data_IF_070473289231
#
_entry.id   IF_070473289231
#
_cell.length_a   1.000
_cell.length_b   1.000
_cell.length_c   1.000
_cell.angle_alpha   90.00
_cell.angle_beta   90.00
_cell.angle_gamma   90.00
#
_symmetry.space_group_name_H-M   'P 1'
#
loop_
_entity.id
_entity.type
_entity.pdbx_description
1 polymer ?
#
# COMPACT_ATOMS: atom_id res chain seq x y z
N UNK A 1 -22.08 -4.86 -30.41
CA UNK A 1 -20.54 -5.65 -30.31
C UNK A 1 -20.48 -4.19 -29.26
N UNK A 2 -19.72 -4.42 -28.23
CA UNK A 2 -19.85 -3.22 -27.16
C UNK A 2 -18.48 -2.77 -27.40
N UNK A 3 -18.09 -1.72 -27.18
CA UNK A 3 -16.74 -1.38 -27.35
C UNK A 3 -15.11 -2.01 -26.15
N UNK A 4 -14.40 -2.15 -26.60
CA UNK A 4 -13.24 -3.23 -25.79
C UNK A 4 -12.67 -1.92 -25.30
N UNK A 5 -12.36 -0.79 -25.11
CA UNK A 5 -11.97 0.03 -23.86
C UNK A 5 -13.20 0.23 -22.89
N UNK A 6 -14.35 -0.25 -22.98
CA UNK A 6 -15.13 -0.17 -21.87
C UNK A 6 -14.74 -1.04 -20.97
N UNK A 7 -14.42 -2.07 -21.21
CA UNK A 7 -13.77 -2.92 -20.57
C UNK A 7 -12.52 -2.98 -19.12
N UNK A 8 -11.72 -1.63 -19.56
CA UNK A 8 -10.98 -1.19 -19.16
C UNK A 8 -10.75 0.25 -18.18
N UNK A 9 -12.03 1.00 -18.60
CA UNK A 9 -12.51 2.06 -17.52
C UNK A 9 -12.90 1.63 -16.25
N UNK A 10 -12.08 2.11 -15.66
CA UNK A 10 -12.10 2.13 -14.23
C UNK A 10 -13.52 3.33 -13.98
N UNK A 11 -14.75 3.86 -14.31
CA UNK A 11 -15.25 4.69 -13.49
C UNK A 11 -14.90 5.15 -12.10
N UNK A 12 -14.38 6.84 -11.96
CA UNK A 12 -14.22 7.19 -11.27
C UNK A 12 -15.38 7.52 -10.43
N UNK A 13 -15.60 7.39 -9.05
CA UNK A 13 -16.17 7.75 -7.96
C UNK A 13 -16.91 9.45 -8.17
N UNK A 14 -18.70 10.00 -7.78
CA UNK A 14 -18.66 11.32 -8.15
C UNK A 14 -17.81 12.27 -7.25
N UNK A 15 -17.45 13.31 -7.50
CA UNK A 15 -16.92 14.04 -6.95
C UNK A 15 -17.68 15.77 -6.52
N UNK A 16 -17.66 16.35 -5.49
CA UNK A 16 -18.28 17.29 -4.71
C UNK A 16 -17.33 18.84 -4.73
N UNK A 17 -17.75 19.74 -5.14
CA UNK A 17 -17.24 20.63 -5.23
C UNK A 17 -16.82 21.03 -6.60
N UNK A 18 -16.29 22.11 -6.84
CA UNK A 18 -16.00 22.76 -8.32
C UNK A 18 -14.51 23.29 -8.21
N UNK A 19 -14.07 23.31 -9.73
CA UNK A 19 -12.81 23.77 -9.84
C UNK A 19 -11.39 23.38 -8.96
N UNK A 20 -10.86 24.20 -8.36
CA UNK A 20 -10.08 24.06 -7.21
C UNK A 20 -10.62 23.05 -5.98
N UNK A 21 -11.71 23.24 -5.77
CA UNK A 21 -12.33 22.96 -4.55
C UNK A 21 -13.08 21.54 -4.76
N UNK A 22 -12.64 20.92 -5.62
CA UNK A 22 -13.43 19.59 -6.52
C UNK A 22 -12.71 18.23 -5.42
N UNK A 23 -13.09 17.77 -4.91
CA UNK A 23 -12.87 16.21 -3.97
C UNK A 23 -13.88 15.44 -4.40
N UNK A 24 -13.35 13.89 -4.37
CA UNK A 24 -14.20 12.92 -4.21
C UNK A 24 -15.16 13.09 -3.56
N UNK A 25 -16.77 12.52 -3.62
CA UNK A 25 -17.64 11.94 -2.50
C UNK A 25 -17.30 10.87 -1.62
N UNK A 26 -16.53 11.17 -0.25
CA UNK A 26 -16.28 10.16 0.37
C UNK A 26 -17.45 9.02 0.98
N UNK A 27 -18.84 9.41 0.75
CA UNK A 27 -20.05 9.08 0.88
C UNK A 27 -20.49 7.54 -0.15
N UNK A 28 -19.68 8.04 -1.64
CA UNK A 28 -19.79 7.23 -2.57
C UNK A 28 -18.61 6.05 -2.83
N UNK A 29 -17.62 5.98 -1.99
CA UNK A 29 -16.87 5.54 -1.76
C UNK A 29 -16.84 4.21 -0.99
N UNK A 30 -17.33 2.78 -1.79
CA UNK A 30 -17.20 1.62 -1.51
C UNK A 30 -15.46 0.74 -1.41
N UNK A 31 -15.65 -0.36 -0.69
CA UNK A 31 -14.59 -1.48 -1.20
C UNK A 31 -13.90 -1.32 -2.34
N UNK A 32 -15.27 -1.57 -3.67
CA UNK A 32 -14.66 -1.46 -4.57
C UNK A 32 -13.76 -0.86 -5.56
N UNK A 33 -13.84 0.25 -4.68
CA UNK A 33 -12.36 1.58 -5.49
C UNK A 33 -11.40 0.94 -4.86
N UNK A 34 -10.97 0.04 -4.09
CA UNK A 34 -9.63 -0.31 -3.55
C UNK A 34 -8.88 0.14 -2.49
N UNK A 35 -10.07 0.37 -1.35
CA UNK A 35 -8.97 1.01 -0.17
C UNK A 35 -8.73 0.37 0.81
N UNK A 36 -8.74 -1.24 0.68
CA UNK A 36 -8.80 -2.02 1.82
C UNK A 36 -7.48 -2.49 1.89
N UNK A 37 -6.41 -2.63 1.09
CA UNK A 37 -5.01 -2.78 1.37
C UNK A 37 -4.28 -3.99 1.78
N UNK A 38 -4.97 -4.94 2.54
CA UNK A 38 -4.85 -5.54 3.44
C UNK A 38 -3.67 -6.65 2.87
N UNK A 39 -3.65 -6.67 1.75
CA UNK A 39 -2.48 -7.33 0.65
C UNK A 39 -0.97 -7.01 0.56
N UNK A 40 -1.41 -5.48 0.66
CA UNK A 40 0.21 -4.36 1.11
C UNK A 40 0.38 -4.70 2.18
N UNK A 41 -0.48 -4.27 3.37
CA UNK A 41 -0.18 -4.63 4.73
C UNK A 41 0.72 -6.12 4.86
N UNK A 42 0.50 -7.13 3.90
CA UNK A 42 0.98 -8.38 4.48
C UNK A 42 2.24 -8.55 4.12
N UNK A 43 2.41 -8.13 2.39
CA UNK A 43 3.70 -7.99 1.70
C UNK A 43 4.53 -6.96 2.40
N UNK A 44 4.29 -6.08 3.33
CA UNK A 44 5.43 -5.58 4.38
C UNK A 44 5.85 -5.83 5.13
N UNK A 45 5.19 -6.66 5.77
CA UNK A 45 5.74 -7.51 7.29
C UNK A 45 6.91 -8.21 6.46
N UNK A 46 6.37 -9.14 5.44
CA UNK A 46 6.83 -9.99 4.75
C UNK A 46 8.48 -9.64 4.74
N UNK A 47 8.73 -8.69 3.89
CA UNK A 47 9.91 -7.43 3.55
C UNK A 47 10.48 -6.63 4.76
N UNK A 48 9.79 -6.87 5.39
CA UNK A 48 10.10 -5.77 7.06
C UNK A 48 11.43 -7.36 7.40
N UNK A 49 10.32 -8.73 7.81
CA UNK A 49 11.02 -9.70 8.12
C UNK A 49 12.25 -10.37 7.48
N UNK A 50 12.38 -10.19 6.28
CA UNK A 50 13.57 -10.66 5.08
C UNK A 50 14.59 -9.50 5.57
N UNK A 51 14.46 -7.78 5.57
CA UNK A 51 15.22 -6.87 6.19
C UNK A 51 16.34 -7.36 7.52
N UNK A 52 15.21 -7.74 8.09
CA UNK A 52 15.90 -7.74 9.48
C UNK A 52 16.37 -9.10 9.97
N UNK A 53 16.22 -10.33 9.05
CA UNK A 53 17.03 -11.16 8.73
C UNK A 53 18.34 -10.76 8.30
N UNK A 54 18.48 -10.21 6.98
CA UNK A 54 19.50 -9.77 6.06
C UNK A 54 20.55 -9.02 7.11
N UNK A 55 19.88 -7.96 8.44
CA UNK A 55 20.28 -7.15 8.95
C UNK A 55 21.28 -8.35 10.33
N UNK A 56 20.48 -9.08 10.65
CA UNK A 56 21.19 -10.02 11.66
C UNK A 56 22.44 -10.82 10.83
N UNK A 57 21.88 -11.16 9.71
CA UNK A 57 23.18 -12.13 9.40
C UNK A 57 24.13 -10.98 8.69
N UNK A 58 24.41 -9.62 8.10
CA UNK A 58 25.31 -9.27 8.02
C UNK A 58 25.63 -8.46 9.07
N UNK A 59 25.39 -8.07 10.48
CA UNK A 59 26.39 -8.07 11.66
C UNK A 59 27.03 -9.05 12.07
N UNK A 60 28.01 -8.49 12.42
CA UNK A 60 29.01 -9.37 12.73
C UNK A 60 29.16 -9.36 14.31
N UNK A 61 29.76 -10.32 15.17
CA UNK A 61 29.39 -10.89 16.03
C UNK A 61 30.10 -9.84 17.18
N UNK A 62 29.37 -8.86 17.50
CA UNK A 62 30.00 -8.10 18.42
C UNK A 62 30.44 -8.73 20.25
N UNK A 63 31.80 -9.00 19.86
CA UNK A 63 32.20 -9.58 21.38
C UNK A 63 32.24 -8.61 22.52
N UNK A 64 31.25 -9.18 23.41
CA UNK A 64 31.02 -8.40 24.68
C UNK A 64 32.11 -8.90 25.88
N UNK A 65 33.23 -9.18 25.43
CA UNK A 65 34.47 -9.35 26.48
C UNK A 65 35.58 -8.35 26.35
N UNK A 66 35.27 -7.24 26.55
CA UNK A 66 35.82 -6.25 27.97
C UNK A 66 34.99 -5.48 28.94
N UNK A 67 35.29 -5.88 30.23
CA UNK A 67 34.17 -5.06 30.99
C UNK A 67 34.67 -6.02 32.65
N UNK A 68 35.26 -6.86 32.58
CA UNK A 68 35.04 -7.43 34.03
C UNK A 68 35.59 -5.83 34.90
#
# INVERSE_FOLDING_TARGET
>A
MSDPLARGAAKPTPTLGEGCTRRFDPEAMGPEHGTEFADAAALWKRLQAEQDAAIEAASPPIDKTEGQ
#
